data_IF_996574785995
#
_entry.id   IF_996574785995
#
_cell.length_a   1.000
_cell.length_b   1.000
_cell.length_c   1.000
_cell.angle_alpha   90.00
_cell.angle_beta   90.00
_cell.angle_gamma   90.00
#
_symmetry.space_group_name_H-M   'P 1'
#
loop_
_entity.id
_entity.type
_entity.pdbx_description
1 polymer ?
#
# COMPACT_ATOMS: atom_id res chain seq x y z
N UNK A 1 -16.86 -15.33 12.93
CA UNK A 1 -15.60 -15.23 12.16
C UNK A 1 -14.27 -15.71 12.17
N UNK A 2 -14.00 -16.20 11.56
CA UNK A 2 -12.88 -16.61 11.07
C UNK A 2 -11.94 -16.02 11.27
N UNK A 3 -10.77 -15.92 12.11
CA UNK A 3 -9.54 -14.87 11.84
C UNK A 3 -8.57 -15.11 11.22
N UNK A 4 -8.15 -14.15 10.55
CA UNK A 4 -7.34 -14.19 9.08
C UNK A 4 -6.30 -13.50 9.37
N UNK A 5 -4.91 -13.72 8.54
CA UNK A 5 -4.08 -13.23 9.02
C UNK A 5 -3.73 -11.99 8.30
N UNK A 6 -3.35 -11.10 9.18
CA UNK A 6 -3.21 -8.79 8.52
C UNK A 6 -2.52 -8.96 9.12
N UNK A 7 -1.42 -7.71 7.96
CA UNK A 7 -0.08 -7.38 7.95
C UNK A 7 0.24 -7.00 9.62
N UNK A 8 1.07 -7.14 9.86
CA UNK A 8 1.41 -7.13 11.46
C UNK A 8 2.38 -5.29 11.53
N UNK A 9 2.76 -4.81 10.83
CA UNK A 9 3.43 -3.82 10.45
C UNK A 9 3.11 -3.23 8.89
N UNK A 10 3.40 -1.95 8.58
CA UNK A 10 3.86 -1.28 7.79
C UNK A 10 5.28 -1.75 7.06
N UNK A 11 5.26 -2.33 5.91
CA UNK A 11 6.26 -3.12 4.73
C UNK A 11 6.47 -2.86 3.58
N UNK A 12 7.48 -2.55 2.62
CA UNK A 12 8.32 -2.42 1.67
C UNK A 12 8.73 -3.49 0.69
N UNK A 13 8.12 -3.81 -0.23
CA UNK A 13 9.22 -4.14 -1.19
C UNK A 13 9.78 -3.92 -2.75
N UNK A 14 10.34 -4.15 -3.23
CA UNK A 14 10.61 -3.45 -4.52
C UNK A 14 10.71 -4.77 -5.39
N UNK A 15 10.43 -4.17 -6.80
CA UNK A 15 10.94 -4.98 -7.85
C UNK A 15 11.49 -4.23 -9.38
N UNK A 16 12.13 -4.82 -9.98
CA UNK A 16 12.58 -3.93 -11.37
C UNK A 16 11.83 -5.16 -12.38
N UNK A 17 11.48 -4.84 -13.33
CA UNK A 17 10.63 -5.24 -14.87
C UNK A 17 11.22 -4.78 -16.18
N UNK A 18 11.70 -4.92 -16.57
CA UNK A 18 12.18 -4.42 -18.21
C UNK A 18 12.41 -2.39 -17.57
N UNK A 19 13.33 -2.28 -16.79
CA UNK A 19 13.61 -1.02 -16.43
C UNK A 19 12.37 -0.38 -15.46
N UNK A 20 11.62 -0.56 -15.38
CA UNK A 20 10.30 0.01 -14.46
C UNK A 20 10.24 -0.69 -12.97
N UNK A 21 10.59 0.78 -12.59
CA UNK A 21 10.47 -0.01 -10.77
C UNK A 21 9.29 -0.05 -10.24
N UNK A 22 8.91 -0.93 -9.89
CA UNK A 22 7.37 -1.32 -8.79
C UNK A 22 7.60 -1.65 -7.15
N UNK A 23 7.61 -0.19 -6.34
CA UNK A 23 7.43 -0.20 -5.15
C UNK A 23 5.99 -0.68 -4.78
N UNK A 24 5.82 -2.24 -3.84
CA UNK A 24 4.47 -2.19 -2.68
C UNK A 24 4.85 -1.76 -1.48
N UNK A 25 3.82 -0.91 -0.93
CA UNK A 25 4.02 -0.67 0.59
C UNK A 25 2.91 -1.10 0.78
N UNK A 26 2.40 -1.71 1.67
CA UNK A 26 1.50 -2.73 2.23
C UNK A 26 1.54 -2.01 4.02
N UNK A 27 0.42 -2.25 5.09
CA UNK A 27 0.03 -1.71 6.69
C UNK A 27 -0.70 -2.33 6.80
N UNK A 28 -1.23 -2.76 8.18
CA UNK A 28 -2.83 -3.10 8.69
C UNK A 28 -3.09 -1.33 9.04
N UNK A 29 -4.40 -1.78 8.47
CA UNK A 29 -5.37 -0.36 8.30
C UNK A 29 -6.79 -0.87 8.91
N UNK A 30 -7.40 -0.08 10.08
CA UNK A 30 -8.67 -0.38 10.98
C UNK A 30 -9.72 0.60 10.37
N UNK A 31 -10.00 1.14 9.31
CA UNK A 31 -10.92 1.92 9.26
C UNK A 31 -10.71 2.45 7.48
N UNK A 32 -11.92 2.67 6.45
CA UNK A 32 -11.95 3.10 5.73
C UNK A 32 -11.03 4.66 5.52
N UNK A 33 -10.99 5.38 6.31
CA UNK A 33 -10.07 6.90 6.64
C UNK A 33 -8.82 6.71 6.70
N UNK A 34 -8.22 5.42 7.52
CA UNK A 34 -6.97 5.29 7.61
C UNK A 34 -6.68 5.28 6.19
N UNK A 35 -7.35 4.17 5.66
CA UNK A 35 -6.86 3.37 4.48
C UNK A 35 -6.33 4.54 3.18
N UNK A 36 -7.30 5.49 3.63
CA UNK A 36 -7.29 6.63 2.44
C UNK A 36 -6.03 7.64 2.30
N UNK A 37 -5.98 7.74 3.85
CA UNK A 37 -4.78 8.82 4.68
C UNK A 37 -3.31 8.03 4.14
N UNK A 38 -3.30 6.63 4.26
CA UNK A 38 -2.01 6.16 4.34
C UNK A 38 -1.88 5.69 2.60
N UNK A 39 -3.38 5.32 1.79
CA UNK A 39 -2.97 5.32 0.17
C UNK A 39 -2.01 7.22 0.12
N UNK A 40 -2.80 8.23 0.16
CA UNK A 40 -2.14 9.77 0.57
C UNK A 40 -1.04 9.88 0.43
N UNK A 41 -0.38 9.50 1.52
CA UNK A 41 0.60 9.63 2.27
C UNK A 41 1.74 8.83 1.21
N UNK A 42 1.45 7.57 0.40
CA UNK A 42 1.81 6.80 -0.82
C UNK A 42 2.16 7.78 -1.77
N UNK A 43 1.00 8.00 -2.12
CA UNK A 43 1.11 8.92 -3.83
C UNK A 43 1.94 10.26 -3.40
N UNK A 44 1.58 10.67 -2.28
CA UNK A 44 2.68 11.89 -1.76
C UNK A 44 4.41 11.47 -2.24
N UNK A 45 4.78 10.43 -1.09
CA UNK A 45 5.93 9.63 -1.24
C UNK A 45 5.99 9.38 -2.63
N UNK A 46 5.56 8.81 -3.52
CA UNK A 46 5.80 8.89 -5.06
C UNK A 46 5.15 10.01 -6.24
N UNK A 47 4.97 10.58 -5.90
CA UNK A 47 4.26 11.94 -6.74
C UNK A 47 5.11 11.50 -8.47
N UNK A 48 6.03 11.68 -8.28
CA UNK A 48 6.97 11.23 -9.30
C UNK A 48 6.57 9.93 -10.40
N UNK A 49 5.86 8.63 -9.23
CA UNK A 49 5.74 7.83 -10.17
C UNK A 49 4.90 7.52 -11.48
N UNK A 50 4.96 7.23 -12.65
CA UNK A 50 4.14 6.98 -13.73
C UNK A 50 2.65 6.75 -13.43
N UNK A 51 2.41 5.63 -12.04
CA UNK A 51 1.40 5.21 -11.86
C UNK A 51 1.08 4.93 -10.22
N UNK A 52 0.02 5.30 -9.61
CA UNK A 52 -0.10 4.92 -8.12
C UNK A 52 -1.33 4.35 -8.42
N UNK A 53 -1.20 3.07 -7.61
CA UNK A 53 -2.49 2.10 -7.99
C UNK A 53 -2.60 1.32 -6.42
N UNK A 54 -3.73 1.92 -6.10
CA UNK A 54 -4.09 1.73 -4.70
C UNK A 54 -4.97 1.11 -4.63
N UNK A 55 -5.25 -0.30 -3.11
CA UNK A 55 -5.61 -1.63 -3.09
C UNK A 55 -5.81 -1.30 -1.64
N UNK A 56 -7.05 -1.81 -0.86
CA UNK A 56 -7.19 -1.60 0.77
C UNK A 56 -8.60 -2.71 0.86
N UNK A 57 -8.73 -3.20 2.41
CA UNK A 57 -9.53 -4.28 2.47
C UNK A 57 -9.74 -3.86 3.77
N UNK A 58 -11.27 -3.31 3.82
CA UNK A 58 -11.39 -3.34 5.45
C UNK A 58 -12.51 -3.33 5.45
N UNK A 59 -12.93 -4.71 6.25
CA UNK A 59 -13.99 -5.76 7.12
C UNK A 59 -13.62 -6.75 7.75
#
# INVERSE_FOLDING_TARGET
MKQYPIPARRTRTEIEVLRSRFIATAAPVFSVDEARDFVNSVKDEFADASHNVPAFLVG
#
